data_IF_169035917945
#
_entry.id   IF_169035917945
#
_cell.length_a   1.000
_cell.length_b   1.000
_cell.length_c   1.000
_cell.angle_alpha   90.00
_cell.angle_beta   90.00
_cell.angle_gamma   90.00
#
_symmetry.space_group_name_H-M   'P 1'
#
loop_
_entity.id
_entity.type
_entity.pdbx_description
1 polymer ?
#
# COMPACT_ATOMS: atom_id res chain seq x y z
N UNK A 1 -16.48 6.57 -13.08
CA UNK A 1 -16.72 5.58 -13.43
C UNK A 1 -15.31 4.69 -13.43
N UNK A 2 -15.31 3.62 -12.55
CA UNK A 2 -13.97 2.58 -13.00
C UNK A 2 -13.87 1.81 -13.52
N UNK A 3 -12.57 2.15 -14.33
CA UNK A 3 -12.17 1.30 -15.58
C UNK A 3 -11.43 0.19 -15.32
N UNK A 4 -11.20 -1.05 -15.50
CA UNK A 4 -10.48 -1.91 -15.62
C UNK A 4 -9.41 -2.51 -17.02
N UNK A 5 -8.00 -2.41 -16.72
CA UNK A 5 -7.64 -2.35 -17.35
C UNK A 5 -6.34 -3.36 -17.31
N UNK A 6 -5.50 -3.53 -18.50
CA UNK A 6 -4.15 -4.29 -18.51
C UNK A 6 -3.27 -3.81 -19.09
N UNK A 7 -1.96 -3.47 -18.99
CA UNK A 7 -0.87 -3.03 -19.72
C UNK A 7 0.33 -4.20 -19.42
N UNK A 8 1.00 -4.78 -20.50
CA UNK A 8 2.04 -5.53 -20.56
C UNK A 8 3.35 -4.81 -20.26
N UNK A 9 3.91 -5.45 -19.46
CA UNK A 9 5.13 -5.32 -18.81
C UNK A 9 6.22 -5.89 -18.63
N UNK A 10 7.36 -6.04 -19.27
CA UNK A 10 8.38 -7.21 -19.40
C UNK A 10 7.70 -8.47 -19.84
N UNK A 11 6.41 -8.83 -20.50
CA UNK A 11 6.05 -9.90 -20.70
C UNK A 11 4.83 -10.43 -19.84
N UNK A 12 4.94 -9.48 -18.49
CA UNK A 12 3.33 -9.41 -17.15
C UNK A 12 2.58 -8.84 -17.71
N UNK A 13 1.07 -9.12 -17.73
CA UNK A 13 0.22 -8.33 -17.74
C UNK A 13 0.11 -7.74 -16.57
N UNK A 14 0.18 -6.51 -16.38
CA UNK A 14 -0.42 -5.77 -14.80
C UNK A 14 -1.69 -5.47 -15.47
N UNK A 15 -2.82 -5.81 -14.32
CA UNK A 15 -4.02 -5.30 -14.65
C UNK A 15 -4.15 -3.96 -13.47
N UNK A 16 -5.28 -3.30 -13.28
CA UNK A 16 -5.50 -1.98 -12.81
C UNK A 16 -6.52 -1.37 -12.87
N UNK A 17 -7.07 -0.83 -11.50
CA UNK A 17 -8.29 -0.03 -11.88
C UNK A 17 -7.72 1.69 -12.24
N UNK A 18 -8.63 2.33 -12.85
CA UNK A 18 -8.55 3.55 -13.09
C UNK A 18 -10.01 3.99 -12.58
N UNK A 19 -9.94 5.42 -12.30
CA UNK A 19 -11.04 6.27 -11.83
C UNK A 19 -10.77 7.81 -12.24
N UNK A 20 -12.00 8.55 -12.15
CA UNK A 20 -11.83 10.36 -12.35
C UNK A 20 -11.37 10.49 -13.92
N UNK A 21 -10.70 12.00 -13.56
CA UNK A 21 -9.79 12.75 -14.95
C UNK A 21 -8.84 12.71 -15.15
N UNK A 22 -8.11 12.40 -15.75
CA UNK A 22 -6.67 12.56 -16.07
C UNK A 22 -5.86 13.87 -16.09
N UNK A 23 -6.89 14.63 -16.23
CA UNK A 23 -6.55 16.06 -15.84
C UNK A 23 -6.53 16.43 -14.44
N UNK A 24 -7.07 15.69 -13.56
CA UNK A 24 -6.84 15.97 -12.31
C UNK A 24 -5.70 15.19 -11.31
N UNK A 25 -5.17 15.86 -10.58
CA UNK A 25 -3.95 15.40 -9.56
C UNK A 25 -4.21 13.52 -9.44
N UNK A 26 -3.08 13.35 -9.56
CA UNK A 26 -3.46 11.99 -10.16
C UNK A 26 -3.09 11.52 -8.08
N UNK A 27 -3.56 10.39 -7.73
CA UNK A 27 -3.19 9.61 -6.41
C UNK A 27 -3.29 7.89 -7.27
N UNK A 28 -1.67 7.49 -6.69
CA UNK A 28 -1.34 6.37 -7.02
C UNK A 28 -1.84 5.20 -5.87
N UNK A 29 -2.50 4.60 -5.50
CA UNK A 29 -3.16 3.28 -4.73
C UNK A 29 -2.11 2.46 -4.91
N UNK A 30 -1.43 1.71 -3.99
CA UNK A 30 -0.84 0.70 -3.40
C UNK A 30 -0.89 0.01 -2.59
N UNK A 31 -1.35 -1.03 -3.19
CA UNK A 31 -2.10 -2.19 -1.49
C UNK A 31 -1.06 -2.98 -1.00
N UNK A 32 -1.55 -3.90 0.07
CA UNK A 32 -1.34 -4.94 0.36
C UNK A 32 -1.09 -6.48 0.32
N UNK A 33 -0.84 -7.61 1.06
CA UNK A 33 -1.12 -8.08 1.57
C UNK A 33 -2.56 -8.74 2.87
N UNK A 34 -3.61 -9.29 2.29
CA UNK A 34 -3.62 -10.49 1.18
C UNK A 34 -4.66 -10.16 0.08
N UNK A 35 -4.50 -8.81 -0.30
CA UNK A 35 -5.80 -7.80 -1.03
C UNK A 35 -4.86 -7.97 -2.32
N UNK A 36 -5.61 -6.76 -3.35
CA UNK A 36 -5.48 -6.01 -4.33
C UNK A 36 -5.75 -4.66 -4.46
N UNK A 37 -5.70 -4.36 -5.79
CA UNK A 37 -6.75 -2.72 -5.85
C UNK A 37 -7.78 -2.74 -5.54
N UNK A 38 -8.68 -4.35 -5.39
CA UNK A 38 -10.29 -4.40 -5.03
C UNK A 38 -10.24 -3.42 -4.32
N UNK A 39 -9.30 -3.73 -2.76
CA UNK A 39 -9.49 -2.88 -1.70
C UNK A 39 -9.72 -1.07 -1.59
N UNK A 40 -9.39 -0.84 -2.81
CA UNK A 40 -9.43 0.91 -3.11
C UNK A 40 -11.09 1.19 -4.13
N UNK A 41 -11.89 0.02 -4.08
CA UNK A 41 -13.34 -0.06 -4.66
C UNK A 41 -13.82 0.97 -4.81
N UNK A 42 -14.36 1.39 -3.16
CA UNK A 42 -15.24 2.14 -2.49
C UNK A 42 -14.58 3.31 -2.69
N UNK A 43 -13.13 3.47 -2.21
CA UNK A 43 -12.49 4.79 -2.21
C UNK A 43 -12.54 5.60 -3.28
N UNK A 44 -11.83 4.53 -4.46
CA UNK A 44 -11.70 5.14 -5.88
C UNK A 44 -13.25 5.16 -5.97
N UNK A 45 -14.00 5.43 -5.84
CA UNK A 45 -15.52 5.81 -6.34
C UNK A 45 -15.93 7.06 -5.60
N UNK A 46 -15.43 7.09 -4.88
CA UNK A 46 -15.30 8.43 -3.49
C UNK A 46 -15.44 9.39 -4.24
N UNK A 47 -13.70 9.10 -4.19
CA UNK A 47 -12.80 10.57 -4.82
C UNK A 47 -12.88 10.96 -6.46
N UNK A 48 -13.32 9.76 -7.36
CA UNK A 48 -12.75 10.23 -8.41
C UNK A 48 -13.49 11.21 -9.43
N UNK A 49 -14.21 12.17 -8.47
CA UNK A 49 -14.84 13.66 -8.80
C UNK A 49 -13.84 14.80 -9.44
N UNK A 50 -12.72 14.37 -8.05
CA UNK A 50 -12.06 15.17 -7.79
C UNK A 50 -10.08 14.93 -8.29
N UNK A 51 -10.24 13.82 -7.98
CA UNK A 51 -8.82 12.87 -8.65
C UNK A 51 -8.45 12.06 -9.61
N UNK A 52 -7.31 11.95 -10.39
CA UNK A 52 -7.13 10.36 -11.12
C UNK A 52 -6.61 9.58 -10.29
N UNK A 53 -7.44 7.75 -10.19
CA UNK A 53 -6.83 7.62 -9.29
C UNK A 53 -7.01 6.34 -10.00
N UNK A 54 -5.51 5.34 -9.67
CA UNK A 54 -4.65 4.33 -10.49
C UNK A 54 -4.47 3.79 -9.03
N UNK A 55 -5.06 2.02 -10.14
CA UNK A 55 -4.42 0.72 -8.27
C UNK A 55 -4.28 -0.09 -9.33
N UNK A 56 -2.66 -0.68 -9.52
CA UNK A 56 -2.14 -1.58 -10.12
C UNK A 56 -2.61 -2.84 -9.18
N UNK A 57 -2.55 -4.36 -9.53
CA UNK A 57 -2.32 -5.41 -8.83
C UNK A 57 -0.71 -5.77 -9.34
N UNK A 58 -0.10 -6.19 -8.05
CA UNK A 58 1.12 -6.28 -8.06
C UNK A 58 1.63 -8.08 -9.30
N UNK A 59 2.21 -8.23 -9.55
CA UNK A 59 2.74 -9.90 -9.67
C UNK A 59 2.59 -10.58 -8.67
N UNK A 60 1.51 -11.84 -9.12
CA UNK A 60 0.95 -12.63 -7.88
C UNK A 60 -0.14 -12.35 -7.43
N UNK A 61 -1.04 -11.27 -7.56
CA UNK A 61 -1.64 -10.95 -6.37
C UNK A 61 -2.99 -10.38 -7.69
N UNK A 62 -4.20 -10.19 -7.04
CA UNK A 62 -5.07 -9.74 -8.03
C UNK A 62 -5.44 -11.02 -9.42
N UNK A 63 -5.89 -9.97 -10.21
CA UNK A 63 -5.59 -10.12 -11.42
C UNK A 63 -4.48 -10.01 -12.74
N UNK A 64 -3.42 -9.54 -12.32
CA UNK A 64 -2.43 -9.40 -12.60
C UNK A 64 -2.03 -10.73 -13.22
N UNK A 65 -0.57 -11.13 -13.81
CA UNK A 65 0.60 -12.22 -13.88
C UNK A 65 0.74 -12.94 -12.29
N UNK A 66 0.40 -14.38 -12.52
CA UNK A 66 0.83 -14.94 -11.51
C UNK A 66 1.89 -15.63 -11.40
N UNK A 67 3.04 -15.72 -12.21
CA UNK A 67 4.55 -16.60 -12.72
C UNK A 67 4.96 -17.24 -11.28
N UNK A 68 5.34 -18.35 -11.56
CA UNK A 68 5.69 -19.48 -10.74
C UNK A 68 7.11 -18.61 -10.12
N UNK A 69 7.35 -19.03 -8.97
CA UNK A 69 8.38 -18.22 -7.87
C UNK A 69 10.20 -19.24 -8.24
N UNK A 70 9.97 -20.00 -9.30
CA UNK A 70 11.28 -20.45 -10.37
C UNK A 70 11.62 -19.42 -11.47
N UNK A 71 10.29 -18.71 -12.06
CA UNK A 71 9.99 -17.70 -13.17
C UNK A 71 10.12 -16.37 -13.08
N UNK A 72 10.20 -16.08 -11.73
CA UNK A 72 9.58 -14.76 -11.10
C UNK A 72 10.59 -14.32 -9.79
N UNK A 73 11.19 -13.91 -9.87
CA UNK A 73 11.93 -13.53 -7.88
C UNK A 73 11.00 -12.60 -7.40
N UNK A 74 10.17 -12.86 -6.33
CA UNK A 74 9.48 -12.05 -5.75
C UNK A 74 9.65 -11.48 -4.76
N UNK A 75 10.86 -10.15 -4.63
CA UNK A 75 11.24 -9.19 -4.13
C UNK A 75 10.10 -8.01 -3.97
N UNK A 76 10.77 -7.47 -2.93
CA UNK A 76 9.89 -5.89 -3.11
C UNK A 76 10.60 -5.05 -4.18
N UNK A 77 12.35 -5.46 -4.35
CA UNK A 77 12.86 -4.73 -5.27
C UNK A 77 12.24 -5.14 -6.38
N UNK A 78 12.15 -6.16 -7.06
CA UNK A 78 11.71 -6.51 -8.82
C UNK A 78 10.16 -5.99 -8.74
N UNK A 79 9.47 -6.26 -7.33
CA UNK A 79 7.97 -5.76 -7.50
C UNK A 79 7.78 -4.24 -7.88
N UNK A 80 8.86 -3.17 -7.26
CA UNK A 80 9.11 -2.51 -7.27
C UNK A 80 9.40 -1.72 -9.08
N UNK A 81 10.28 -2.59 -9.34
CA UNK A 81 10.55 -2.17 -10.66
C UNK A 81 9.31 -2.58 -11.47
N UNK A 82 8.59 -3.59 -11.89
CA UNK A 82 7.50 -3.87 -12.31
C UNK A 82 6.41 -2.61 -12.25
N UNK A 83 6.15 -2.55 -10.97
CA UNK A 83 5.55 -0.83 -10.62
C UNK A 83 6.15 0.37 -11.53
N UNK A 84 7.29 0.70 -11.52
CA UNK A 84 8.05 1.70 -11.98
C UNK A 84 7.82 1.64 -13.86
N UNK A 85 7.79 0.26 -14.24
CA UNK A 85 7.88 0.25 -15.46
C UNK A 85 6.09 0.36 -15.76
N UNK A 86 5.11 -0.04 -15.06
CA UNK A 86 3.73 0.62 -14.82
C UNK A 86 3.73 1.59 -15.22
N UNK A 87 3.95 2.71 -13.92
CA UNK A 87 3.94 3.91 -14.01
C UNK A 87 4.26 4.75 -15.40
N UNK A 88 5.31 4.26 -15.83
CA UNK A 88 6.01 5.32 -17.11
C UNK A 88 4.92 4.53 -18.02
N UNK A 89 4.10 3.31 -18.59
CA UNK A 89 4.10 2.45 -19.52
C UNK A 89 2.68 3.68 -19.69
N UNK A 90 2.13 3.76 -18.50
CA UNK A 90 0.94 4.63 -18.55
C UNK A 90 0.73 6.50 -18.47
N UNK A 91 2.36 6.59 -18.56
CA UNK A 91 2.30 8.26 -19.11
C UNK A 91 2.28 9.05 -17.59
N UNK A 92 2.56 8.14 -16.10
CA UNK A 92 1.88 9.35 -14.75
C UNK A 92 3.44 9.77 -14.97
N UNK A 93 3.35 10.97 -14.57
CA UNK A 93 4.57 11.72 -14.40
C UNK A 93 4.63 12.15 -12.80
N UNK A 94 3.64 12.39 -12.07
CA UNK A 94 3.81 12.85 -10.82
C UNK A 94 2.70 13.10 -10.38
N UNK A 95 2.42 12.16 -8.78
CA UNK A 95 1.64 11.54 -8.49
C UNK A 95 1.87 11.43 -6.79
N UNK A 96 0.51 11.64 -6.08
CA UNK A 96 0.65 11.16 -4.70
C UNK A 96 0.61 10.02 -4.56
N UNK A 97 1.55 9.20 -3.35
CA UNK A 97 1.47 7.80 -3.19
C UNK A 97 0.11 7.70 -1.98
N UNK A 98 -0.56 6.55 -2.25
CA UNK A 98 -1.46 5.89 -1.33
C UNK A 98 -0.61 4.64 -0.48
N UNK A 99 -0.03 4.46 0.54
CA UNK A 99 0.85 3.50 1.01
C UNK A 99 0.05 2.34 2.08
N UNK A 100 0.06 0.87 1.32
CA UNK A 100 -0.75 0.47 2.68
C UNK A 100 -0.08 -0.97 2.73
N UNK A 101 0.33 -1.44 3.74
CA UNK A 101 1.00 -2.82 4.00
C UNK A 101 2.01 -2.61 2.53
N UNK A 102 2.07 -3.66 1.91
CA UNK A 102 2.94 -4.02 1.05
C UNK A 102 3.20 -2.79 -0.13
N UNK A 103 2.36 -2.12 0.14
CA UNK A 103 1.86 -0.66 -0.61
C UNK A 103 3.48 0.32 -0.14
N UNK A 104 3.82 0.60 1.11
CA UNK A 104 4.77 0.56 1.64
C UNK A 104 5.97 0.82 1.05
N UNK A 105 6.27 -0.27 1.64
CA UNK A 105 7.81 -0.70 1.17
C UNK A 105 7.82 -0.38 -0.53
N UNK A 106 7.02 -0.61 -1.71
CA UNK A 106 7.11 -0.15 -2.80
C UNK A 106 7.02 1.17 -3.01
N UNK A 107 6.14 1.97 -2.53
CA UNK A 107 5.67 3.39 -2.97
C UNK A 107 7.41 4.13 -2.29
N UNK A 108 7.99 3.76 -1.29
CA UNK A 108 9.17 4.38 -0.14
C UNK A 108 10.40 4.22 -1.11
N UNK A 109 10.51 3.03 -2.03
CA UNK A 109 11.28 3.17 -3.03
C UNK A 109 11.19 3.57 -4.05
N UNK A 110 9.93 3.72 -4.56
CA UNK A 110 9.91 4.72 -5.92
C UNK A 110 10.09 6.00 -5.10
N UNK A 111 9.70 6.40 -4.24
CA UNK A 111 9.49 7.82 -3.41
C UNK A 111 10.90 8.17 -3.11
N UNK A 112 12.08 7.32 -2.41
CA UNK A 112 13.27 7.61 -2.77
C UNK A 112 13.98 7.84 -4.11
N UNK A 113 13.87 6.99 -5.34
CA UNK A 113 14.66 6.85 -6.40
C UNK A 113 14.21 7.84 -6.87
N UNK A 114 12.72 8.26 -6.75
CA UNK A 114 12.18 9.78 -8.03
C UNK A 114 11.23 10.35 -6.96
N UNK A 115 12.12 11.28 -5.92
CA UNK A 115 11.26 12.26 -5.01
C UNK A 115 10.73 13.25 -6.13
N UNK A 116 11.35 13.60 -7.10
CA UNK A 116 10.56 14.55 -7.79
C UNK A 116 9.86 14.44 -8.59
N UNK A 117 9.13 13.02 -8.59
CA UNK A 117 7.81 12.61 -9.05
C UNK A 117 6.51 12.84 -8.09
N UNK A 118 7.18 12.75 -6.28
CA UNK A 118 6.42 12.38 -5.46
C UNK A 118 5.90 14.03 -4.80
N UNK A 119 4.23 13.72 -5.37
CA UNK A 119 3.56 15.57 -4.40
C UNK A 119 3.54 15.48 -3.33
N UNK A 120 2.84 14.13 -2.53
CA UNK A 120 2.18 13.80 -1.22
C UNK A 120 2.30 12.72 -0.92
N UNK A 121 2.08 11.94 0.41
CA UNK A 121 2.28 10.67 0.88
C UNK A 121 0.98 10.46 1.50
N UNK A 122 0.01 9.49 1.14
CA UNK A 122 -1.11 8.95 2.15
C UNK A 122 -0.77 7.40 2.77
N UNK A 123 -0.67 7.64 3.74
CA UNK A 123 -0.28 6.11 4.35
C UNK A 123 -1.33 5.93 5.81
N UNK A 124 -1.84 4.54 5.40
CA UNK A 124 -2.61 3.85 5.66
C UNK A 124 -1.89 2.67 6.31
N UNK A 125 -1.99 2.18 7.58
CA UNK A 125 -1.07 0.86 7.75
C UNK A 125 -0.19 0.55 7.47
N UNK A 126 0.85 1.52 6.97
CA UNK A 126 2.29 2.00 5.91
C UNK A 126 3.33 1.73 6.51
N UNK A 127 4.12 0.85 6.93
CA UNK A 127 5.30 1.03 7.84
C UNK A 127 6.51 1.39 7.38
N UNK A 128 7.13 1.65 8.09
CA UNK A 128 8.86 2.49 7.89
C UNK A 128 10.11 2.30 9.06
N UNK A 129 9.38 1.88 9.81
CA UNK A 129 9.73 1.86 11.35
C UNK A 129 9.79 0.74 12.16
N UNK A 130 10.85 0.12 12.84
CA UNK A 130 10.78 -1.08 13.50
C UNK A 130 9.72 -1.12 14.58
N UNK A 131 9.57 0.17 15.28
CA UNK A 131 8.64 0.55 16.31
C UNK A 131 7.14 -0.49 15.81
N UNK A 132 7.15 0.20 14.75
CA UNK A 132 5.46 -1.00 14.23
C UNK A 132 5.47 -2.48 14.31
N UNK A 133 6.56 -3.04 13.55
CA UNK A 133 6.73 -3.88 13.93
C UNK A 133 6.30 -5.23 15.27
N UNK A 134 5.45 -5.45 15.74
CA UNK A 134 5.54 -6.22 17.03
C UNK A 134 5.27 -7.75 17.16
N UNK A 135 4.44 -8.57 18.23
CA UNK A 135 4.77 -10.09 18.09
C UNK A 135 4.25 -10.57 16.68
N UNK A 136 3.52 -10.02 16.41
CA UNK A 136 2.76 -11.09 15.19
C UNK A 136 3.74 -11.02 14.59
N UNK A 137 4.94 -10.33 14.18
CA UNK A 137 6.24 -10.92 12.93
C UNK A 137 7.43 -11.65 14.07
N UNK A 138 6.93 -12.28 15.03
CA UNK A 138 7.72 -13.43 15.50
C UNK A 138 7.95 -14.65 14.70
N UNK A 139 7.39 -15.11 13.63
CA UNK A 139 7.59 -16.53 12.92
C UNK A 139 8.01 -15.76 11.74
N UNK A 140 7.84 -14.82 11.30
CA UNK A 140 8.67 -13.96 10.23
C UNK A 140 10.48 -13.51 10.80
N UNK A 141 10.43 -13.31 12.20
CA UNK A 141 11.54 -12.84 12.29
C UNK A 141 12.42 -14.17 12.05
N UNK A 142 11.97 -15.56 12.96
CA UNK A 142 12.48 -16.53 13.33
C UNK A 142 13.09 -17.04 11.62
N UNK A 143 12.07 -17.01 10.96
CA UNK A 143 12.24 -17.42 9.67
C UNK A 143 13.44 -16.56 8.78
N UNK A 144 13.61 -15.43 8.67
CA UNK A 144 14.66 -14.51 8.80
C UNK A 144 16.10 -14.77 9.03
N UNK A 145 16.22 -15.05 10.51
CA UNK A 145 16.98 -15.19 11.23
C UNK A 145 17.70 -16.60 10.87
N UNK A 146 17.10 -17.99 10.39
CA UNK A 146 17.63 -19.07 10.07
C UNK A 146 16.22 -19.77 9.13
N UNK A 147 16.53 -19.26 7.78
CA UNK A 147 16.18 -19.94 6.52
C UNK A 147 15.86 -21.85 6.70
N UNK A 148 14.92 -22.36 7.64
CA UNK A 148 15.14 -23.68 7.31
C UNK A 148 13.78 -24.05 7.13
N UNK A 149 13.46 -25.42 6.16
CA UNK A 149 12.00 -25.96 6.12
C UNK A 149 10.83 -25.54 7.20
N UNK A 150 11.25 -26.17 8.38
CA UNK A 150 10.73 -26.10 9.72
C UNK A 150 9.89 -24.71 9.58
N UNK A 151 11.48 -23.51 9.53
CA UNK A 151 10.82 -22.11 9.88
C UNK A 151 9.59 -21.57 8.53
N UNK A 152 9.79 -21.91 7.56
CA UNK A 152 9.52 -21.97 6.06
C UNK A 152 8.02 -22.26 6.18
N UNK A 153 7.57 -23.52 6.69
CA UNK A 153 6.28 -24.61 7.46
C UNK A 153 5.35 -23.36 8.26
N UNK A 154 6.40 -23.32 9.22
CA UNK A 154 5.24 -22.05 10.69
C UNK A 154 4.74 -20.99 9.71
N UNK A 155 5.57 -20.79 9.03
CA UNK A 155 5.40 -18.87 8.15
C UNK A 155 3.81 -19.65 7.53
N UNK A 156 3.84 -20.56 6.51
CA UNK A 156 3.35 -21.22 5.95
C UNK A 156 1.73 -21.30 5.96
N UNK A 157 1.71 -22.49 7.52
CA UNK A 157 0.80 -22.43 8.07
C UNK A 157 -0.12 -21.47 9.07
N UNK A 158 0.69 -20.37 9.05
CA UNK A 158 0.51 -18.86 9.53
C UNK A 158 -0.52 -18.43 7.99
N UNK A 159 0.19 -18.35 7.26
CA UNK A 159 -0.95 -17.67 6.12
C UNK A 159 -1.99 -18.15 5.80
N UNK A 160 -2.22 -20.15 6.01
CA UNK A 160 -3.19 -20.42 5.88
C UNK A 160 -4.00 -20.77 6.67
N UNK A 161 -3.71 -20.61 8.25
CA UNK A 161 -4.76 -20.79 8.87
C UNK A 161 -4.92 -19.33 9.17
N UNK A 162 -4.21 -17.94 9.16
CA UNK A 162 -5.49 -16.81 9.13
C UNK A 162 -6.32 -16.84 8.25
N UNK A 163 -6.22 -16.96 6.78
CA UNK A 163 -6.82 -16.53 5.33
C UNK A 163 -6.84 -15.38 5.52
N UNK A 164 -7.69 -14.61 4.36
CA UNK A 164 -7.80 -13.14 3.85
C UNK A 164 -8.74 -12.68 5.49
N UNK A 165 -10.01 -13.41 5.36
CA UNK A 165 -10.89 -13.12 6.58
C UNK A 165 -10.31 -12.51 7.95
N UNK A 166 -9.23 -13.29 8.39
CA UNK A 166 -8.68 -12.67 9.93
C UNK A 166 -8.03 -11.20 9.58
N UNK A 167 -7.40 -10.48 8.37
CA UNK A 167 -7.12 -9.22 8.34
C UNK A 167 -7.94 -8.88 8.18
N UNK A 168 -8.76 -9.10 7.77
CA UNK A 168 -10.48 -7.58 7.40
C UNK A 168 -10.78 -7.80 9.12
N UNK A 169 -11.03 -8.67 9.60
CA UNK A 169 -12.15 -8.62 10.89
C UNK A 169 -10.90 -8.62 12.36
N UNK A 170 -9.98 -8.62 12.35
CA UNK A 170 -8.84 -8.58 13.41
C UNK A 170 -8.82 -7.18 13.79
N UNK A 171 -9.40 -6.59 15.05
CA UNK A 171 -9.25 -5.14 15.07
C UNK A 171 -10.36 -3.84 14.84
N UNK A 172 -11.31 -4.93 13.74
CA UNK A 172 -12.84 -4.44 13.30
C UNK A 172 -13.12 -3.91 14.77
N UNK A 173 -14.18 -3.25 14.05
CA UNK A 173 -14.99 -2.17 15.50
C UNK A 173 -16.43 -3.47 15.38
N UNK A 174 -16.93 -2.80 14.26
CA UNK A 174 -18.12 -3.42 13.60
C UNK A 174 -18.07 -4.69 12.84
N UNK A 175 -18.10 -5.87 13.13
CA UNK A 175 -17.72 -7.42 12.08
C UNK A 175 -19.30 -6.76 11.11
N UNK A 176 -20.48 -6.65 11.52
CA UNK A 176 -21.51 -6.54 11.01
C UNK A 176 -22.19 -5.29 9.87
N UNK A 177 -21.08 -4.94 9.78
CA UNK A 177 -20.58 -3.75 8.63
C UNK A 177 -19.24 -4.24 7.67
N UNK A 178 -19.16 -5.26 7.87
CA UNK A 178 -17.79 -5.83 6.80
C UNK A 178 -19.06 -6.60 6.00
N UNK A 179 -18.54 -6.49 4.45
CA UNK A 179 -18.79 -7.23 3.59
C UNK A 179 -18.31 -8.64 3.63
N UNK A 180 -18.84 -9.45 3.74
CA UNK A 180 -18.10 -11.01 3.00
C UNK A 180 -17.59 -11.38 1.71
N UNK A 181 -18.04 -10.31 0.60
CA UNK A 181 -17.51 -10.32 -0.35
C UNK A 181 -16.32 -9.36 -0.60
N UNK A 182 -15.99 -8.89 0.06
CA UNK A 182 -14.11 -8.68 0.68
C UNK A 182 -12.97 -9.02 0.79
N UNK A 183 -12.87 -10.44 1.57
CA UNK A 183 -12.49 -11.44 2.08
C UNK A 183 -12.76 -12.39 0.88
N UNK A 184 -13.92 -13.00 0.75
CA UNK A 184 -14.05 -14.10 -0.25
C UNK A 184 -13.38 -13.88 -1.81
N UNK A 185 -13.45 -12.88 -2.19
CA UNK A 185 -12.60 -12.67 -3.83
C UNK A 185 -10.61 -12.82 -3.11
N UNK A 186 -10.44 -11.96 -2.26
CA UNK A 186 -9.00 -12.20 -1.98
C UNK A 186 -9.08 -13.43 -1.65
N UNK A 187 -9.70 -14.72 -0.88
CA UNK A 187 -9.17 -15.82 -0.66
C UNK A 187 -9.13 -16.81 -1.86
N UNK A 188 -10.25 -16.30 -3.24
CA UNK A 188 -10.24 -17.25 -4.00
C UNK A 188 -8.99 -16.82 -5.15
N UNK A 189 -8.35 -15.65 -4.66
CA UNK A 189 -7.14 -15.51 -5.15
C UNK A 189 -5.73 -15.94 -4.58
N UNK A 190 -5.57 -15.75 -3.31
CA UNK A 190 -4.74 -16.31 -2.46
C UNK A 190 -5.01 -17.87 -2.69
N UNK A 191 -5.97 -18.57 -2.73
CA UNK A 191 -6.21 -20.39 -2.95
C UNK A 191 -5.90 -20.79 -4.66
N UNK A 192 -5.01 -19.95 -5.60
CA UNK A 192 -5.00 -20.55 -6.67
C UNK A 192 -3.34 -21.36 -6.33
N UNK A 193 -3.31 -21.91 -7.08
CA UNK A 193 -2.46 -23.26 -7.19
C UNK A 193 -0.53 -22.09 -7.36
N UNK A 194 0.08 -22.43 -6.43
CA UNK A 194 1.78 -21.76 -5.95
C UNK A 194 1.52 -20.48 -5.15
N UNK A 195 0.15 -19.63 -5.09
CA UNK A 195 0.42 -18.52 -4.67
C UNK A 195 0.84 -18.41 -2.78
N UNK A 196 0.60 -19.51 -2.52
CA UNK A 196 1.50 -19.73 -1.17
C UNK A 196 3.16 -19.46 -1.52
N UNK A 197 2.88 -20.19 -2.03
CA UNK A 197 4.83 -20.26 -2.22
C UNK A 197 5.48 -18.78 -2.65
N UNK A 198 4.76 -17.78 -3.50
CA UNK A 198 4.89 -16.53 -3.62
C UNK A 198 4.73 -15.52 -2.18
N UNK A 199 3.29 -15.92 -1.30
CA UNK A 199 3.43 -14.90 -0.19
C UNK A 199 4.41 -15.65 0.58
N UNK A 200 5.22 -16.53 0.62
CA UNK A 200 6.49 -17.39 1.60
C UNK A 200 7.75 -16.37 1.00
N UNK A 201 7.91 -16.18 -0.02
CA UNK A 201 8.70 -15.60 -0.49
C UNK A 201 8.79 -14.27 -0.26
N UNK A 202 7.98 -13.48 -0.83
CA UNK A 202 7.83 -12.02 0.11
C UNK A 202 7.35 -11.87 1.63
N UNK A 203 7.05 -12.60 2.13
CA UNK A 203 7.32 -12.92 3.82
C UNK A 203 8.81 -12.97 4.09
N UNK A 204 9.36 -13.91 3.38
CA UNK A 204 10.89 -14.16 3.18
C UNK A 204 11.85 -12.73 3.13
N UNK A 205 11.27 -12.13 2.05
CA UNK A 205 12.08 -11.17 1.62
C UNK A 205 11.24 -9.64 2.34
N UNK A 206 10.29 -9.33 2.85
CA UNK A 206 10.26 -8.40 3.90
C UNK A 206 11.29 -7.70 4.78
N UNK A 207 12.21 -8.26 5.21
CA UNK A 207 13.54 -8.15 6.04
C UNK A 207 14.40 -7.43 5.41
N UNK A 208 14.04 -7.36 3.63
CA UNK A 208 15.51 -6.55 3.21
C UNK A 208 14.69 -5.00 3.19
N UNK A 209 13.34 -4.79 4.11
CA UNK A 209 12.83 -3.92 4.05
C UNK A 209 13.23 -2.78 5.37
N UNK A 210 13.53 -3.69 6.41
CA UNK A 210 13.46 -3.06 7.38
C UNK A 210 15.48 -2.66 7.45
N UNK A 211 16.44 -2.85 6.37
CA UNK A 211 17.84 -2.64 6.02
C UNK A 211 17.34 -1.10 5.64
N UNK A 212 16.15 -0.65 4.53
CA UNK A 212 16.02 0.38 3.81
C UNK A 212 15.70 1.10 4.84
N UNK A 213 14.54 0.61 5.80
CA UNK A 213 14.22 2.13 6.76
C UNK A 213 15.16 3.45 7.21
N UNK A 214 16.08 2.98 7.81
CA UNK A 214 16.67 4.25 7.47
C UNK A 214 17.32 5.22 6.33
N UNK A 215 16.88 4.76 5.60
CA UNK A 215 17.13 5.70 3.74
C UNK A 215 15.59 5.96 4.13
N UNK A 216 14.65 5.20 3.90
CA UNK A 216 13.05 5.65 3.86
C UNK A 216 13.04 6.89 4.85
N UNK A 217 13.87 7.27 6.23
CA UNK A 217 13.18 8.11 6.95
C UNK A 217 14.39 8.99 7.02
N UNK A 218 15.60 9.01 6.26
CA UNK A 218 15.79 10.33 5.59
C UNK A 218 15.53 11.06 4.81
N UNK A 219 14.87 10.25 3.45
CA UNK A 219 13.84 10.55 2.79
C UNK A 219 12.68 11.39 3.31
N UNK A 220 12.17 11.28 4.11
CA UNK A 220 11.44 11.84 4.92
C UNK A 220 11.70 13.21 5.73
N UNK A 221 12.80 13.04 6.07
CA UNK A 221 13.42 14.36 6.94
C UNK A 221 14.06 15.18 5.69
N UNK A 222 14.61 15.02 4.96
CA UNK A 222 15.12 15.09 3.40
C UNK A 222 14.27 16.36 2.65
N UNK A 223 13.01 15.72 2.46
CA UNK A 223 12.40 15.85 1.26
C UNK A 223 11.02 16.63 1.75
N UNK A 224 10.79 16.29 3.09
CA UNK A 224 9.42 16.51 3.65
C UNK A 224 7.89 16.74 2.90
N UNK A 225 7.85 15.47 2.67
CA UNK A 225 6.74 15.64 1.56
C UNK A 225 5.45 16.28 2.46
N UNK A 226 4.55 16.51 2.23
CA UNK A 226 3.29 16.58 2.94
C UNK A 226 2.50 15.07 2.90
N UNK A 227 2.47 15.05 3.93
CA UNK A 227 1.72 13.99 4.48
C UNK A 227 0.63 13.44 5.19
N UNK A 228 -0.27 12.63 4.87
CA UNK A 228 -1.43 12.29 5.79
C UNK A 228 -1.52 11.07 6.11
N UNK A 229 -1.53 11.05 7.26
CA UNK A 229 -1.04 9.00 7.98
C UNK A 229 -2.87 9.10 8.45
N UNK A 230 -3.39 8.13 8.14
CA UNK A 230 -4.74 7.21 8.58
C UNK A 230 -4.45 6.08 9.05
N UNK A 231 -4.69 5.73 10.29
CA UNK A 231 -3.87 4.48 10.91
C UNK A 231 -5.07 3.64 11.48
N UNK A 232 -5.92 2.60 11.13
CA UNK A 232 -6.43 1.57 11.83
C UNK A 232 -5.53 1.50 13.67
N UNK A 233 -5.52 2.03 14.56
CA UNK A 233 -5.36 1.69 15.83
C UNK A 233 -5.12 0.48 16.63
N UNK A 234 -5.71 -0.45 16.08
CA UNK A 234 -6.05 -1.81 16.62
C UNK A 234 -5.58 -3.18 15.56
N UNK A 235 -4.62 -2.47 14.58
CA UNK A 235 -3.76 -3.21 13.44
C UNK A 235 -2.72 -4.06 14.40
N UNK A 236 -2.85 -5.67 14.55
CA UNK A 236 -1.54 -6.25 14.84
C UNK A 236 -0.98 -6.05 14.05
N UNK A 237 -0.97 -6.24 12.29
CA UNK A 237 0.07 -6.55 12.00
C UNK A 237 1.54 -5.24 11.95
N UNK A 238 0.70 -3.94 12.12
CA UNK A 238 1.47 -2.48 11.96
C UNK A 238 0.86 -2.08 13.51
N UNK A 239 1.83 -1.78 13.86
CA UNK A 239 1.47 -1.53 15.63
C UNK A 239 1.40 0.46 15.54
N UNK A 240 0.43 0.68 16.44
CA UNK A 240 0.36 2.14 16.37
C UNK A 240 1.46 2.85 16.65
N UNK A 241 2.44 2.54 16.94
CA UNK A 241 4.05 2.82 17.13
C UNK A 241 4.63 3.33 16.37
N UNK A 242 4.57 2.10 15.30
CA UNK A 242 4.74 2.67 13.66
C UNK A 242 4.84 3.69 13.17
N UNK A 243 2.72 4.09 13.24
CA UNK A 243 2.38 5.48 13.12
C UNK A 243 3.27 6.68 13.43
N UNK A 244 2.84 6.39 14.61
CA UNK A 244 3.91 7.62 15.72
C UNK A 244 5.01 7.61 15.50
N UNK A 245 5.81 7.55 15.05
CA UNK A 245 7.78 7.07 14.50
C UNK A 245 6.98 8.11 13.25
N UNK A 246 6.56 8.52 12.68
CA UNK A 246 6.20 9.34 11.55
C UNK A 246 6.29 10.61 12.00
N UNK A 247 5.88 11.12 12.96
CA UNK A 247 6.22 12.62 13.83
C UNK A 247 7.21 12.52 14.10
N UNK A 248 8.33 11.68 14.50
CA UNK A 248 9.62 11.97 14.57
C UNK A 248 10.40 12.73 13.32
N UNK A 249 9.80 12.53 11.99
CA UNK A 249 10.77 12.73 11.03
C UNK A 249 10.03 13.99 10.07
N UNK A 250 8.50 14.34 10.00
CA UNK A 250 7.49 14.91 9.52
C UNK A 250 7.13 15.81 10.05
N UNK A 251 7.70 17.50 9.30
CA UNK A 251 6.93 18.63 10.11
C UNK A 251 5.49 18.88 9.31
N UNK A 252 5.41 18.24 8.23
CA UNK A 252 4.26 18.94 7.80
C UNK A 252 3.53 17.65 7.58
N UNK A 253 2.85 17.23 8.78
CA UNK A 253 2.07 15.79 8.88
C UNK A 253 0.35 16.11 9.58
N UNK A 254 -0.70 15.55 8.44
CA UNK A 254 -1.87 15.36 9.15
C UNK A 254 -1.75 13.90 9.86
N UNK A 255 -3.01 13.87 10.98
CA UNK A 255 -2.32 12.76 11.63
C UNK A 255 -3.53 12.06 12.21
N UNK A 256 -4.33 10.97 11.69
CA UNK A 256 -5.45 10.71 12.56
C UNK A 256 -5.76 8.86 12.57
N UNK A 257 -5.88 8.32 13.75
CA UNK A 257 -5.82 7.17 14.86
C UNK A 257 -7.03 7.06 14.35
N UNK A 258 -7.82 5.64 13.75
CA UNK A 258 -8.83 5.18 13.31
C UNK A 258 -9.37 4.26 14.61
N UNK A 259 -10.30 4.41 14.58
CA UNK A 259 -11.09 2.92 15.63
C UNK A 259 -11.33 1.72 14.72
N UNK A 260 -10.10 1.14 14.22
CA UNK A 260 -10.64 -0.01 13.63
C UNK A 260 -9.14 -0.84 13.19
N UNK A 261 -9.08 -2.10 12.86
CA UNK A 261 -8.13 -2.54 12.24
C UNK A 261 -7.15 -2.35 10.99
N UNK A 262 -6.63 -3.02 10.64
CA UNK A 262 -5.72 -3.42 9.08
C UNK A 262 -6.64 -2.53 8.32
N UNK A 263 -7.77 -2.99 7.91
CA UNK A 263 -8.01 -2.60 7.13
C UNK A 263 -8.95 -1.35 6.93
N UNK A 264 -8.76 -0.59 7.30
CA UNK A 264 -9.40 0.98 7.80
C UNK A 264 -10.22 1.16 6.51
N UNK A 265 -10.19 0.81 5.29
CA UNK A 265 -11.02 1.24 4.50
C UNK A 265 -12.52 0.81 4.49
N UNK A 266 -12.51 -0.23 5.00
CA UNK A 266 -14.29 -1.56 5.05
C UNK A 266 -15.05 -0.59 6.27
N UNK A 267 -14.17 -0.19 7.14
CA UNK A 267 -15.14 0.64 8.41
C UNK A 267 -15.28 2.38 8.53
N UNK A 268 -14.24 3.07 7.65
CA UNK A 268 -13.75 4.54 7.87
C UNK A 268 -13.76 4.99 6.37
N UNK A 269 -14.23 4.21 5.98
CA UNK A 269 -13.70 4.53 4.24
C UNK A 269 -14.44 6.22 4.07
N UNK A 270 -15.68 6.50 4.75
CA UNK A 270 -16.17 7.87 4.02
C UNK A 270 -15.18 9.32 5.31
N UNK A 271 -14.56 8.90 5.75
CA UNK A 271 -14.05 9.56 7.27
C UNK A 271 -12.46 9.68 5.83
N UNK A 272 -12.13 8.57 5.56
CA UNK A 272 -10.53 8.59 4.85
C UNK A 272 -10.65 9.41 3.72
N UNK A 273 -12.11 9.07 3.27
CA UNK A 273 -12.06 9.84 1.71
C UNK A 273 -11.93 11.52 2.38
N UNK A 274 -12.67 12.27 3.15
CA UNK A 274 -12.77 13.43 3.58
C UNK A 274 -11.49 14.22 3.92
N UNK A 275 -10.98 13.36 4.61
CA UNK A 275 -9.67 13.31 5.39
C UNK A 275 -8.61 13.70 3.61
N UNK A 276 -8.35 13.04 3.13
CA UNK A 276 -7.87 12.98 1.96
C UNK A 276 -8.06 14.24 0.98
N UNK A 277 -9.69 14.43 0.76
CA UNK A 277 -9.76 15.53 0.06
C UNK A 277 -9.51 16.46 0.74
N UNK A 278 -9.56 16.53 1.94
CA UNK A 278 -9.08 17.95 3.19
C UNK A 278 -7.43 18.59 3.01
N UNK A 279 -6.68 17.22 3.21
CA UNK A 279 -5.45 17.53 3.25
C UNK A 279 -4.70 17.64 1.77
N UNK A 280 -5.33 17.54 0.67
CA UNK A 280 -5.13 17.34 -0.89
C UNK A 280 -5.39 19.15 -1.33
N UNK A 281 -6.44 19.41 -0.99
CA UNK A 281 -6.63 21.08 -0.91
C UNK A 281 -5.98 22.06 0.44
N UNK A 282 -5.60 21.36 1.08
CA UNK A 282 -4.61 22.23 2.03
C UNK A 282 -3.29 22.05 2.05
N UNK A 283 -2.55 21.18 1.64
CA UNK A 283 -1.49 21.03 1.20
C UNK A 283 -0.48 20.82 -0.08
N UNK A 284 -1.67 20.49 -1.51
CA UNK A 284 -0.69 20.39 -2.10
C UNK A 284 -1.34 20.83 -3.34
N UNK A 285 -2.81 21.37 -3.31
CA UNK A 285 -2.84 22.45 -4.64
C UNK A 285 -2.76 24.28 -4.03
N UNK A 286 -1.92 24.22 -2.92
CA UNK A 286 -1.97 25.81 -2.79
C UNK A 286 -0.98 26.60 -3.55
N UNK A 287 0.27 25.75 -4.09
CA UNK A 287 1.17 26.47 -4.92
C UNK A 287 0.76 26.15 -6.28
N UNK A 288 -0.30 26.10 -7.19
CA UNK A 288 -0.83 26.26 -8.28
C UNK A 288 -1.81 27.85 -8.10
N UNK A 289 -1.66 28.26 -7.09
CA UNK A 289 -2.85 29.55 -6.77
C UNK A 289 -1.88 30.96 -6.70
N UNK A 290 -1.04 30.62 -6.13
CA UNK A 290 0.40 31.48 -5.79
C UNK A 290 1.13 31.85 -7.15
N UNK A 291 1.07 31.38 -8.28
CA UNK A 291 1.67 31.71 -9.77
C UNK A 291 0.48 32.53 -10.48
N UNK A 292 -0.71 32.65 -10.51
CA UNK A 292 -1.69 33.03 -11.23
C UNK A 292 -1.20 34.61 -10.89
N UNK A 293 -1.13 34.96 -9.80
CA UNK A 293 -1.30 36.36 -8.96
C UNK A 293 0.02 37.48 -9.15
N UNK A 294 1.29 36.89 -9.46
CA UNK A 294 2.61 37.66 -9.59
C UNK A 294 2.41 38.12 -11.22
N UNK A 295 1.52 38.12 -12.19
CA UNK A 295 1.59 38.62 -13.60
C UNK A 295 0.39 39.29 -13.76
N UNK A 296 0.49 40.88 -12.74
CA UNK A 296 -0.29 41.77 -13.85
C UNK A 296 0.47 43.16 -13.57
#
# INVERSE_FOLDING_TARGET
MISYRTVSIDGLNIFYREAGSRDHPTILLLHGYPTSSHMFRNLMSALADQFHLVAPDYPGFGYSSMPTVDEFDYTFNHLTEVIAGFIDAIGLKRYSLYLMDYGAPIGYRLATQHPERVESLIVQNGNAYEEGLGDFWQPMRAFWQNKTPENAERVRQALVNKGAKWYYTTGARNLESLSPDTWTLDEAFLDRLGNVDIQLALKYDYQANLLLYPQWQAYLRQHQPPTLVVWGRNDQGFLVEGANAYKRDLQNLEFHLLDTGHFALEEEREAIANHIRQFMTTHVFKESTTLATSGK
#
